data_IF_648853431383
#
_entry.id   IF_648853431383
#
_cell.length_a   1.000
_cell.length_b   1.000
_cell.length_c   1.000
_cell.angle_alpha   90.00
_cell.angle_beta   90.00
_cell.angle_gamma   90.00
#
_symmetry.space_group_name_H-M   'P 1'
#
loop_
_entity.id
_entity.type
_entity.pdbx_description
1 polymer ?
#
# COMPACT_ATOMS: atom_id res chain seq x y z
N UNK A 1 -17.63 -4.22 13.19
CA UNK A 1 -16.74 -4.31 12.04
C UNK A 1 -15.75 -4.99 12.95
N UNK A 2 -15.82 -6.14 12.34
CA UNK A 2 -14.77 -7.59 12.36
C UNK A 2 -14.18 -8.13 10.86
N UNK A 3 -13.02 -7.66 10.59
CA UNK A 3 -12.15 -7.67 9.23
C UNK A 3 -11.51 -9.33 9.48
N UNK A 4 -11.46 -9.66 8.34
CA UNK A 4 -10.76 -10.77 8.60
C UNK A 4 -9.61 -10.92 7.01
N UNK A 5 -8.24 -10.67 7.70
CA UNK A 5 -7.03 -10.74 7.08
C UNK A 5 -7.08 -9.51 6.33
N UNK A 6 -6.06 -8.87 6.11
CA UNK A 6 -5.82 -7.95 5.05
C UNK A 6 -5.13 -8.54 3.37
N UNK A 7 -5.99 -8.77 2.67
CA UNK A 7 -5.70 -9.39 1.24
C UNK A 7 -4.83 -8.89 0.95
N UNK A 8 -4.93 -7.12 0.42
CA UNK A 8 -3.81 -6.53 -0.44
C UNK A 8 -3.98 -5.15 -0.02
N UNK A 9 -2.44 -4.57 -0.26
CA UNK A 9 -2.33 -2.98 0.22
C UNK A 9 -1.78 -2.13 -1.45
N UNK A 10 -2.24 -1.38 -1.35
CA UNK A 10 -2.20 -0.11 -2.55
C UNK A 10 -1.28 0.71 -1.86
N UNK A 11 0.20 0.87 -2.54
CA UNK A 11 0.82 2.10 -2.17
C UNK A 11 1.39 3.18 -3.65
N UNK A 12 1.14 4.25 -3.38
CA UNK A 12 1.34 5.83 -4.24
C UNK A 12 2.49 6.32 -3.69
N UNK A 13 3.47 7.06 -4.01
CA UNK A 13 3.86 8.38 -4.10
C UNK A 13 3.25 9.43 -4.13
N UNK A 14 3.05 10.59 -3.35
CA UNK A 14 2.31 11.55 -3.67
C UNK A 14 2.89 13.09 -3.47
N UNK A 15 2.66 13.90 -4.82
CA UNK A 15 3.06 15.16 -5.21
C UNK A 15 2.88 16.16 -3.75
N UNK A 16 3.83 16.63 -3.24
CA UNK A 16 3.64 17.68 -2.11
C UNK A 16 3.00 18.26 -2.39
N UNK A 17 2.44 18.81 -3.31
CA UNK A 17 1.79 20.30 -3.82
C UNK A 17 0.88 20.00 -3.96
N UNK A 18 0.83 19.17 -5.48
CA UNK A 18 -0.97 18.85 -5.92
C UNK A 18 -1.58 18.13 -5.81
N UNK A 19 -0.87 17.18 -4.45
CA UNK A 19 -1.96 16.07 -3.68
C UNK A 19 -2.71 14.94 -4.45
N UNK A 20 -1.47 15.21 -5.54
CA UNK A 20 -1.66 13.83 -6.70
C UNK A 20 -0.58 12.53 -6.58
N UNK A 21 -0.89 11.59 -7.74
CA UNK A 21 -0.21 10.25 -7.55
C UNK A 21 0.91 10.91 -8.68
N UNK A 22 2.24 10.37 -8.22
CA UNK A 22 3.25 10.95 -8.56
C UNK A 22 3.96 9.45 -9.83
N UNK A 23 3.84 9.44 -11.27
CA UNK A 23 3.88 8.15 -12.09
C UNK A 23 5.52 8.29 -12.59
N UNK A 24 5.52 7.18 -13.46
CA UNK A 24 6.69 7.01 -14.00
C UNK A 24 7.85 6.76 -13.36
N UNK A 25 9.22 7.20 -13.81
CA UNK A 25 10.54 7.11 -13.04
C UNK A 25 10.96 8.02 -11.30
N UNK A 26 10.16 8.67 -11.34
CA UNK A 26 9.49 9.10 -9.75
C UNK A 26 8.47 8.68 -9.22
N UNK A 27 7.84 8.00 -9.60
CA UNK A 27 6.77 6.95 -8.86
C UNK A 27 7.16 5.86 -8.58
N UNK A 28 6.41 5.26 -7.82
CA UNK A 28 6.40 4.56 -6.69
C UNK A 28 7.07 3.14 -6.85
N UNK A 29 6.69 2.74 -7.97
CA UNK A 29 7.51 1.46 -8.53
C UNK A 29 8.80 1.91 -9.40
N UNK A 30 9.24 3.05 -9.80
CA UNK A 30 10.33 3.55 -10.15
C UNK A 30 10.88 2.71 -11.37
N UNK A 31 9.47 2.77 -12.74
CA UNK A 31 9.67 2.52 -13.69
C UNK A 31 9.26 3.79 -14.36
N UNK A 32 10.01 4.03 -15.83
CA UNK A 32 9.48 5.16 -16.42
C UNK A 32 8.31 4.66 -17.53
N UNK A 33 7.99 3.55 -17.97
CA UNK A 33 6.87 2.86 -18.55
C UNK A 33 5.69 2.87 -17.80
N UNK A 34 5.81 2.82 -16.42
CA UNK A 34 4.58 3.19 -15.55
C UNK A 34 3.80 4.28 -15.82
N UNK A 35 2.34 4.18 -15.91
CA UNK A 35 1.22 4.96 -16.00
C UNK A 35 0.37 4.93 -15.05
N UNK A 36 0.36 4.44 -13.97
CA UNK A 36 -0.59 4.09 -13.22
C UNK A 36 -0.05 4.30 -11.98
N UNK A 37 0.99 4.14 -11.53
CA UNK A 37 1.85 5.01 -10.45
C UNK A 37 1.09 3.98 -8.91
N UNK A 38 0.61 3.18 -9.08
CA UNK A 38 0.27 2.38 -7.55
C UNK A 38 1.21 1.39 -7.73
N UNK A 39 1.76 0.44 -6.45
CA UNK A 39 2.10 -0.25 -5.83
C UNK A 39 0.96 -1.58 -5.65
N UNK A 40 0.97 -2.35 -6.11
CA UNK A 40 -0.22 -3.24 -5.26
C UNK A 40 0.36 -4.72 -4.60
N UNK A 41 0.63 -4.56 -3.81
CA UNK A 41 1.21 -5.58 -2.62
C UNK A 41 0.27 -6.51 -2.41
N UNK A 42 0.78 -7.75 -2.77
CA UNK A 42 -0.17 -9.15 -3.09
C UNK A 42 1.29 -10.42 -2.32
N UNK A 43 0.58 -11.78 -2.44
CA UNK A 43 1.07 -12.94 -2.41
C UNK A 43 2.43 -12.79 -3.64
N UNK A 44 1.87 -12.15 -4.70
CA UNK A 44 2.92 -13.08 -5.89
C UNK A 44 4.07 -11.30 -5.67
N UNK A 45 3.74 -10.13 -5.45
CA UNK A 45 4.81 -9.13 -5.68
C UNK A 45 5.44 -8.84 -4.32
N UNK A 46 5.08 -9.19 -3.13
CA UNK A 46 5.39 -8.63 -2.04
C UNK A 46 5.22 -10.06 -0.79
N UNK A 47 4.82 -11.07 -1.03
CA UNK A 47 4.89 -12.44 -0.16
C UNK A 47 3.60 -12.05 0.65
N UNK A 48 2.57 -11.43 0.63
CA UNK A 48 1.41 -10.98 1.44
C UNK A 48 1.70 -10.14 2.30
N UNK A 49 0.19 -9.84 2.48
CA UNK A 49 0.13 -8.46 3.62
C UNK A 49 -0.24 -9.70 5.17
N UNK A 50 0.89 -8.84 5.92
CA UNK A 50 0.47 -9.53 7.72
C UNK A 50 -0.44 -8.47 8.54
N UNK A 51 -0.40 -7.62 8.26
CA UNK A 51 -1.65 -7.09 8.54
C UNK A 51 -1.67 -5.16 8.35
N UNK A 52 -2.16 -4.42 9.19
CA UNK A 52 -2.82 -3.11 9.07
C UNK A 52 -3.19 -2.59 10.68
N UNK A 53 -1.88 -2.26 11.33
CA UNK A 53 -2.49 -1.51 12.69
C UNK A 53 -2.56 0.04 12.44
N UNK A 54 -3.80 0.43 12.86
CA UNK A 54 -4.53 1.80 12.46
C UNK A 54 -4.39 2.35 14.21
N UNK A 55 -3.45 3.36 14.90
CA UNK A 55 -3.69 3.66 16.27
C UNK A 55 -3.74 5.57 15.74
N UNK A 56 -4.01 5.83 17.35
CA UNK A 56 -4.27 7.49 17.46
C UNK A 56 -5.07 8.22 16.68
N UNK A 57 -6.38 7.16 16.08
CA UNK A 57 -7.59 7.49 15.37
C UNK A 57 -8.03 8.84 16.19
N UNK A 58 -8.42 8.92 17.59
CA UNK A 58 -8.66 9.99 18.09
C UNK A 58 -7.68 11.01 18.73
N UNK A 59 -8.11 12.00 19.30
CA UNK A 59 -7.51 12.97 20.13
C UNK A 59 -7.70 12.69 21.97
N UNK A 60 -6.40 12.86 22.01
CA UNK A 60 -6.24 12.62 23.86
C UNK A 60 -7.48 13.56 24.22
N UNK A 61 -7.95 12.66 25.09
CA UNK A 61 -9.42 13.50 25.77
C UNK A 61 -8.61 14.19 27.29
N UNK A 62 -8.38 15.28 27.28
CA UNK A 62 -8.17 16.10 28.73
C UNK A 62 -9.19 16.74 29.71
N UNK A 63 -9.57 16.22 30.93
CA UNK A 63 -10.55 16.44 31.82
C UNK A 63 -10.14 18.00 32.39
N UNK A 64 -10.98 18.94 32.22
CA UNK A 64 -10.91 20.40 32.97
C UNK A 64 -11.62 20.47 33.95
N UNK A 65 -11.05 20.25 35.56
CA UNK A 65 -11.52 19.83 36.94
C UNK A 65 -11.80 21.93 37.03
N UNK A 66 -12.99 21.57 37.93
CA UNK A 66 -13.70 22.52 38.60
C UNK A 66 -14.64 22.46 39.72
N UNK A 67 -14.50 22.99 40.65
CA UNK A 67 -15.49 23.04 42.18
C UNK A 67 -14.88 21.33 42.11
N UNK A 68 -14.05 21.12 42.28
CA UNK A 68 -13.69 19.59 42.45
C UNK A 68 -14.23 18.19 41.49
N UNK A 69 -14.88 19.05 40.49
CA UNK A 69 -15.58 17.56 39.39
C UNK A 69 -15.04 18.02 37.99
N UNK A 70 -15.48 17.43 37.33
CA UNK A 70 -15.01 17.33 36.00
C UNK A 70 -16.14 17.98 35.21
N UNK A 71 -15.86 19.43 35.32
CA UNK A 71 -16.89 20.88 34.13
C UNK A 71 -16.45 20.52 32.96
N UNK A 72 -15.40 20.21 32.45
CA UNK A 72 -15.70 19.66 31.02
C UNK A 72 -14.32 18.68 30.15
N UNK A 73 -14.68 18.50 29.20
CA UNK A 73 -13.76 17.59 28.79
C UNK A 73 -13.03 17.95 27.10
N UNK A 74 -11.87 18.60 27.37
CA UNK A 74 -11.19 19.10 26.15
C UNK A 74 -10.80 17.65 25.45
N UNK A 75 -11.02 17.82 24.37
CA UNK A 75 -10.62 17.19 23.02
C UNK A 75 -9.59 17.67 22.36
N UNK A 76 -8.18 16.97 22.39
CA UNK A 76 -6.97 17.11 21.35
C UNK A 76 -7.19 16.83 20.22
N UNK A 77 -6.41 17.68 18.82
CA UNK A 77 -6.22 16.91 17.62
C UNK A 77 -6.07 15.07 17.71
N UNK A 78 -6.30 14.43 16.89
CA UNK A 78 -5.85 13.52 16.45
C UNK A 78 -4.68 13.53 15.91
N UNK A 79 -3.61 12.55 15.78
CA UNK A 79 -2.54 12.36 15.31
C UNK A 79 -2.47 10.92 14.21
N UNK A 80 -3.05 10.83 13.64
CA UNK A 80 -3.51 8.96 12.66
C UNK A 80 -2.20 8.80 12.50
N UNK A 81 -2.00 7.03 12.70
CA UNK A 81 -0.76 6.63 12.33
C UNK A 81 -0.91 5.25 11.90
N UNK A 82 -0.40 4.38 11.16
CA UNK A 82 -0.73 3.01 10.73
C UNK A 82 0.25 2.22 10.59
N UNK A 83 0.76 1.50 11.16
CA UNK A 83 1.73 -0.06 10.60
C UNK A 83 1.34 -0.73 9.73
N UNK A 84 1.76 -0.55 8.50
CA UNK A 84 1.43 -1.61 7.76
C UNK A 84 2.56 -3.11 7.61
N UNK A 85 2.72 -4.02 7.58
CA UNK A 85 3.23 -5.32 7.89
C UNK A 85 3.19 -6.07 6.59
N UNK A 86 4.56 -6.13 6.22
CA UNK A 86 4.46 -6.96 5.06
C UNK A 86 5.78 -7.96 4.56
N UNK A 87 5.38 -9.20 4.09
CA UNK A 87 6.43 -9.72 4.45
C UNK A 87 7.52 -9.85 3.48
N UNK A 88 7.83 -9.06 2.49
CA UNK A 88 9.00 -8.65 1.56
C UNK A 88 8.55 -8.03 0.24
N UNK A 89 9.08 -6.59 0.54
CA UNK A 89 8.33 -5.39 0.21
C UNK A 89 9.83 -5.34 -0.84
N UNK A 90 9.51 -5.30 -2.31
CA UNK A 90 10.58 -4.76 -3.40
C UNK A 90 11.40 -3.68 -3.12
N UNK A 91 12.76 -3.97 -2.81
CA UNK A 91 13.78 -2.99 -2.38
C UNK A 91 13.67 -1.14 -2.70
N UNK A 92 13.07 -1.16 -4.42
CA UNK A 92 12.92 0.14 -5.10
C UNK A 92 11.56 0.79 -4.59
N UNK A 93 10.56 -0.16 -4.39
CA UNK A 93 9.08 1.01 -3.72
C UNK A 93 9.16 1.07 -1.95
N UNK A 94 10.37 0.09 -1.35
CA UNK A 94 10.81 0.46 -0.25
C UNK A 94 11.68 1.63 -0.20
N UNK A 95 12.29 1.79 -0.63
CA UNK A 95 13.65 3.02 -0.39
C UNK A 95 13.13 4.12 -1.20
N UNK A 96 11.49 4.32 -2.17
CA UNK A 96 10.96 5.20 -2.50
C UNK A 96 10.18 5.40 -1.91
N UNK A 97 9.23 5.00 -1.09
CA UNK A 97 8.32 4.91 0.11
C UNK A 97 8.84 5.80 1.15
N UNK A 98 10.27 5.37 1.39
CA UNK A 98 11.20 5.75 2.65
C UNK A 98 11.93 6.99 2.13
N UNK A 99 11.85 7.97 1.05
CA UNK A 99 12.56 8.90 0.83
C UNK A 99 14.08 8.97 0.41
N UNK A 100 14.43 8.00 0.46
CA UNK A 100 15.80 7.23 0.10
C UNK A 100 16.52 7.63 -1.02
N UNK A 101 17.38 8.79 -1.20
CA UNK A 101 17.33 9.16 -2.78
C UNK A 101 19.10 7.59 -3.12
N UNK A 102 19.08 7.09 -4.42
CA UNK A 102 19.70 6.47 -5.00
C UNK A 102 21.00 7.08 -5.14
N UNK A 103 22.18 6.59 -5.37
CA UNK A 103 23.53 7.01 -5.09
C UNK A 103 23.86 6.23 -6.75
N UNK A 104 23.21 5.78 -7.48
CA UNK A 104 23.44 5.78 -9.25
C UNK A 104 24.54 4.60 -9.20
N UNK A 105 24.99 3.58 -7.91
CA UNK A 105 25.75 2.87 -7.70
C UNK A 105 25.39 1.48 -7.45
N UNK A 106 23.91 1.25 -7.62
CA UNK A 106 22.69 0.56 -6.76
C UNK A 106 22.90 0.76 -5.35
N UNK A 107 23.64 1.33 -4.81
CA UNK A 107 23.35 2.05 -3.41
C UNK A 107 22.47 3.15 -3.26
N UNK A 108 21.44 3.20 -2.02
CA UNK A 108 20.23 3.93 -1.71
C UNK A 108 21.03 4.82 -0.45
N UNK A 109 20.25 5.73 0.46
CA UNK A 109 20.93 6.18 1.57
C UNK A 109 20.51 5.99 2.49
N UNK A 110 21.05 5.52 3.67
CA UNK A 110 20.37 4.59 4.84
C UNK A 110 20.19 4.81 5.42
N UNK A 111 19.50 6.32 5.41
CA UNK A 111 18.39 7.19 6.01
C UNK A 111 17.73 8.10 5.00
N UNK A 112 16.35 8.01 5.04
CA UNK A 112 15.98 9.27 4.11
C UNK A 112 15.95 10.80 4.46
N UNK A 113 16.54 11.48 3.69
CA UNK A 113 16.65 12.97 3.92
C UNK A 113 15.24 13.81 3.52
N UNK A 114 14.35 13.61 2.73
CA UNK A 114 12.88 13.79 2.20
C UNK A 114 12.05 13.49 2.78
N UNK A 115 11.24 14.05 2.96
CA UNK A 115 9.54 13.71 3.44
C UNK A 115 9.08 13.69 1.93
N UNK A 116 8.87 12.75 1.48
CA UNK A 116 7.77 11.50 0.49
C UNK A 116 6.64 11.31 1.04
N UNK A 117 5.84 12.01 0.61
CA UNK A 117 4.07 11.48 0.76
C UNK A 117 4.02 9.99 0.35
N UNK A 118 3.33 9.37 0.76
CA UNK A 118 2.66 8.23 0.20
C UNK A 118 1.42 8.18 1.11
N UNK A 119 0.59 8.13 -0.30
CA UNK A 119 -1.00 7.25 -0.27
C UNK A 119 -0.64 5.67 0.00
N UNK A 120 -1.77 5.10 1.50
CA UNK A 120 -1.68 3.67 1.64
C UNK A 120 -2.86 3.74 1.75
N UNK A 121 -3.67 2.41 0.98
CA UNK A 121 -4.73 2.03 1.36
C UNK A 121 -4.85 0.06 1.34
N UNK A 122 -5.37 -0.68 2.15
CA UNK A 122 -5.48 -1.62 2.46
C UNK A 122 -7.14 -2.10 2.46
N UNK A 123 -7.28 -3.11 1.77
CA UNK A 123 -8.16 -4.28 1.08
C UNK A 123 -7.99 -5.15 2.28
N UNK A 124 -8.82 -5.80 3.31
CA UNK A 124 -9.42 -6.49 3.87
C UNK A 124 -10.82 -7.31 3.57
N UNK A 125 -10.77 -8.48 4.06
CA UNK A 125 -12.54 -8.83 3.73
C UNK A 125 -13.41 -8.89 5.20
N UNK A 126 -14.86 -8.48 5.31
CA UNK A 126 -15.53 -8.67 5.94
C UNK A 126 -15.32 -9.84 6.91
N UNK A 127 -15.47 -10.47 8.41
CA UNK A 127 -15.49 -11.19 9.00
C UNK A 127 -16.79 -12.33 8.80
N UNK A 128 -17.46 -12.07 8.42
CA UNK A 128 -19.11 -12.47 8.33
C UNK A 128 -19.10 -12.34 6.46
N UNK A 129 -18.91 -11.94 5.80
CA UNK A 129 -19.16 -11.61 4.24
C UNK A 129 -18.07 -11.47 3.28
N UNK A 130 -17.02 -12.61 2.59
CA UNK A 130 -16.15 -12.27 2.50
C UNK A 130 -15.97 -11.35 1.05
N UNK A 131 -16.92 -11.46 0.05
CA UNK A 131 -17.52 -10.98 -1.12
C UNK A 131 -17.70 -9.22 -0.85
N UNK A 132 -17.83 -9.15 0.80
CA UNK A 132 -17.80 -7.69 0.81
C UNK A 132 -16.87 -6.56 1.23
N UNK A 133 -15.93 -6.87 0.91
CA UNK A 133 -14.40 -5.97 1.15
C UNK A 133 -14.62 -4.46 2.13
N UNK A 134 -14.22 -4.82 2.62
CA UNK A 134 -13.69 -3.26 3.75
C UNK A 134 -12.16 -2.82 3.39
N UNK A 135 -12.26 -1.76 2.77
CA UNK A 135 -11.32 -0.80 2.17
C UNK A 135 -10.57 0.43 3.72
N UNK A 136 -9.73 -0.11 4.33
CA UNK A 136 -8.79 1.07 5.02
C UNK A 136 -7.64 1.96 4.60
N UNK A 137 -7.67 3.52 5.05
CA UNK A 137 -5.94 3.75 4.22
C UNK A 137 -6.03 5.54 5.00
N UNK A 138 -4.83 5.71 4.69
CA UNK A 138 -4.29 6.74 5.05
C UNK A 138 -4.18 7.94 3.63
N UNK A 139 -4.60 8.61 2.93
CA UNK A 139 -4.47 9.39 1.37
C UNK A 139 -3.18 10.73 1.19
N UNK A 140 -2.27 10.54 2.72
CA UNK A 140 -1.07 11.26 2.46
C UNK A 140 -0.56 10.92 3.65
N UNK A 141 0.44 10.56 3.82
CA UNK A 141 1.48 10.08 4.97
C UNK A 141 2.82 10.44 4.88
N UNK A 142 3.45 10.18 5.78
CA UNK A 142 5.13 10.16 5.68
C UNK A 142 5.43 8.68 5.92
N UNK A 143 5.83 8.11 5.05
CA UNK A 143 6.60 6.25 5.60
C UNK A 143 7.89 6.16 6.52
N UNK A 144 7.72 5.84 7.59
CA UNK A 144 9.13 5.39 8.18
C UNK A 144 9.84 4.29 8.55
N UNK A 145 10.47 3.30 8.19
CA UNK A 145 11.24 2.02 9.22
C UNK A 145 11.68 2.50 10.44
N UNK A 146 11.13 2.49 11.78
CA UNK A 146 12.28 2.52 12.73
C UNK A 146 13.20 1.77 12.75
N UNK A 147 13.53 0.65 12.66
CA UNK A 147 14.49 -0.41 12.72
C UNK A 147 14.46 -1.35 11.28
N UNK A 148 15.57 -1.43 11.38
CA UNK A 148 16.41 -2.62 9.87
C UNK A 148 16.94 -3.08 10.84
N UNK A 149 16.49 -4.78 10.42
CA UNK A 149 17.39 -5.87 11.12
C UNK A 149 17.98 -7.17 10.45
N UNK A 150 18.91 -6.81 10.56
CA UNK A 150 19.69 -8.10 9.09
C UNK A 150 20.44 -9.35 10.10
N UNK A 151 19.31 -10.40 9.93
CA UNK A 151 19.87 -11.55 11.09
C UNK A 151 20.40 -12.68 9.90
N UNK A 152 21.77 -13.52 10.84
CA UNK A 152 22.17 -14.29 10.02
C UNK A 152 21.51 -15.71 10.55
N UNK A 153 21.40 -16.47 8.73
CA UNK A 153 20.25 -17.66 9.25
C UNK A 153 21.17 -18.53 10.49
N UNK A 154 20.60 -19.09 11.17
CA UNK A 154 20.94 -20.40 12.03
C UNK A 154 20.28 -21.46 11.09
N UNK A 155 20.51 -22.72 11.66
CA UNK A 155 19.80 -24.56 11.61
C UNK A 155 18.23 -24.00 10.76
N UNK A 156 17.30 -22.75 10.89
CA UNK A 156 16.57 -22.39 10.44
C UNK A 156 16.97 -20.72 9.51
N UNK A 157 16.19 -20.37 8.41
CA UNK A 157 16.16 -19.38 7.93
C UNK A 157 15.64 -18.37 9.07
N UNK A 158 15.91 -17.35 9.03
CA UNK A 158 15.68 -15.59 9.45
C UNK A 158 15.04 -15.17 8.78
N UNK A 159 14.01 -14.51 9.10
CA UNK A 159 12.88 -13.78 7.57
C UNK A 159 12.57 -12.84 8.45
N UNK A 160 13.28 -11.52 8.45
CA UNK A 160 12.21 -10.22 8.95
C UNK A 160 11.28 -9.36 8.00
N UNK A 161 10.32 -9.10 8.76
CA UNK A 161 9.16 -8.89 8.03
C UNK A 161 9.21 -7.17 7.93
N UNK A 162 8.89 -6.15 6.65
CA UNK A 162 9.04 -5.07 6.18
C UNK A 162 7.90 -4.48 6.94
N UNK A 163 7.78 -3.51 8.23
CA UNK A 163 7.50 -2.58 8.59
C UNK A 163 7.34 -1.41 8.71
N UNK A 164 6.34 -1.09 8.00
CA UNK A 164 6.46 0.33 7.53
C UNK A 164 5.25 1.34 8.69
N UNK A 165 5.68 1.94 9.48
CA UNK A 165 4.81 3.46 10.15
C UNK A 165 4.81 4.40 9.32
N UNK A 166 3.41 4.37 8.99
CA UNK A 166 3.22 5.34 8.01
C UNK A 166 2.37 6.67 8.92
N UNK A 167 2.93 7.96 9.28
CA UNK A 167 1.83 8.93 9.89
C UNK A 167 1.47 9.98 9.04
N UNK A 168 0.62 9.69 9.15
CA UNK A 168 -0.90 10.08 8.03
C UNK A 168 -0.24 12.38 8.65
N UNK A 169 -0.80 12.73 6.99
CA UNK A 169 -1.03 14.07 6.79
C UNK A 169 -2.09 14.53 6.25
N UNK A 170 -2.65 15.68 6.43
CA UNK A 170 -4.27 16.13 6.28
C UNK A 170 -3.65 16.25 4.68
N UNK A 171 -4.87 16.14 3.63
CA UNK A 171 -4.89 16.23 2.19
C UNK A 171 -5.41 17.92 2.64
N UNK A 172 -5.16 18.89 2.93
CA UNK A 172 -6.32 19.60 2.63
C UNK A 172 -7.73 19.43 3.63
N UNK A 173 -8.60 19.40 2.57
CA UNK A 173 -9.77 19.45 3.09
C UNK A 173 -10.56 18.31 3.46
N UNK A 174 -9.82 17.43 2.70
CA UNK A 174 -10.21 15.76 2.12
C UNK A 174 -9.79 15.19 4.43
N UNK A 175 -9.24 15.85 4.60
CA UNK A 175 -8.73 15.05 5.51
C UNK A 175 -7.33 14.13 6.21
N UNK A 176 -7.15 13.12 6.94
CA UNK A 176 -6.34 12.01 6.51
C UNK A 176 -6.56 11.15 5.93
N UNK A 177 -7.93 10.26 5.43
CA UNK A 177 -7.70 9.17 5.28
C UNK A 177 -9.63 9.13 5.22
N UNK A 178 -9.64 7.63 4.74
CA UNK A 178 -11.05 7.38 5.15
C UNK A 178 -11.41 5.65 5.03
N UNK A 179 -12.34 4.91 5.42
CA UNK A 179 -12.97 4.06 5.19
C UNK A 179 -14.00 3.97 4.39
N UNK A 180 -13.78 2.88 3.93
CA UNK A 180 -15.14 2.63 2.40
C UNK A 180 -15.51 0.75 2.95
N UNK A 181 -16.85 0.61 2.85
CA UNK A 181 -17.50 -0.54 2.86
C UNK A 181 -17.71 -0.81 1.35
N UNK A 182 -17.98 -2.00 1.04
CA UNK A 182 -18.43 -2.40 -0.44
C UNK A 182 -19.92 -3.05 0.46
N UNK A 183 -20.31 -3.09 1.50
CA UNK A 183 -22.02 -3.41 1.76
C UNK A 183 -22.74 -1.69 0.92
N UNK A 184 -22.09 -0.79 1.18
CA UNK A 184 -22.70 0.27 1.47
C UNK A 184 -23.25 0.73 -0.25
N UNK A 185 -24.88 0.99 -0.28
CA UNK A 185 -25.12 1.16 -1.96
C UNK A 185 -24.88 2.44 -2.46
N UNK A 186 -24.16 3.56 -1.86
CA UNK A 186 -23.08 4.51 -2.49
C UNK A 186 -21.66 4.04 -3.31
N UNK A 187 -20.92 2.42 -2.71
CA UNK A 187 -19.80 2.43 -2.91
C UNK A 187 -19.56 1.81 -4.06
N UNK A 188 -18.36 2.42 -4.82
CA UNK A 188 -17.85 1.78 -6.40
C UNK A 188 -16.46 1.80 -6.24
N UNK A 189 -15.63 1.24 -5.95
CA UNK A 189 -14.30 0.89 -6.17
C UNK A 189 -13.69 2.02 -7.05
N UNK A 190 -14.05 2.38 -8.10
CA UNK A 190 -13.78 3.74 -8.87
C UNK A 190 -13.55 4.68 -8.19
N UNK A 191 -14.81 5.18 -7.64
CA UNK A 191 -14.79 6.69 -6.53
C UNK A 191 -13.59 6.19 -5.25
N UNK A 192 -13.32 5.36 -5.00
CA UNK A 192 -12.71 5.12 -3.98
C UNK A 192 -11.24 5.13 -4.64
N UNK A 193 -10.96 4.01 -5.80
CA UNK A 193 -9.42 4.53 -5.82
C UNK A 193 -9.24 6.06 -6.91
N UNK A 194 -10.08 6.69 -7.11
CA UNK A 194 -10.08 8.07 -7.74
C UNK A 194 -9.90 9.03 -6.65
N UNK A 195 -10.44 8.75 -5.19
CA UNK A 195 -10.25 9.41 -4.08
C UNK A 195 -9.14 9.34 -3.42
N UNK A 196 -8.53 7.78 -3.53
CA UNK A 196 -7.41 7.55 -2.71
C UNK A 196 -6.15 8.13 -3.35
N UNK A 197 -5.97 7.84 -4.81
CA UNK A 197 -5.17 7.66 -6.06
C UNK A 197 -5.92 8.70 -6.98
N UNK A 198 -5.86 10.48 -6.21
CA UNK A 198 -5.69 11.38 -7.60
C UNK A 198 -4.88 11.48 -8.83
N UNK A 199 -5.55 11.77 -10.06
CA UNK A 199 -4.88 11.79 -11.06
C UNK A 199 -4.08 11.05 -11.97
N UNK A 200 -4.49 9.91 -11.58
CA UNK A 200 -4.06 8.60 -12.93
C UNK A 200 -5.98 8.36 -12.86
N UNK A 201 -5.40 7.06 -14.54
CA UNK A 201 -6.09 6.04 -14.18
C UNK A 201 -6.52 4.84 -13.92
N UNK A 202 -6.94 4.77 -13.38
CA UNK A 202 -7.76 4.07 -12.20
C UNK A 202 -8.05 2.56 -12.79
N UNK A 203 -8.45 2.34 -13.77
CA UNK A 203 -9.61 1.24 -14.43
C UNK A 203 -8.41 -0.01 -14.40
N UNK A 204 -7.58 -0.10 -14.10
CA UNK A 204 -6.35 -1.48 -14.37
C UNK A 204 -5.81 -1.00 -12.45
N UNK A 205 -6.94 -0.86 -11.98
CA UNK A 205 -6.68 -1.30 -10.36
C UNK A 205 -8.05 -1.68 -9.95
N UNK A 206 -9.28 -1.69 -10.60
CA UNK A 206 -10.78 -2.13 -10.45
C UNK A 206 -10.54 -3.40 -10.74
N UNK A 207 -11.31 -4.41 -10.31
CA UNK A 207 -11.46 -5.82 -10.79
C UNK A 207 -13.14 -5.84 -11.29
N UNK A 208 -12.72 -5.63 -12.64
CA UNK A 208 -14.74 -5.37 -13.17
C UNK A 208 -15.28 -6.63 -12.58
N UNK A 209 -16.12 -6.36 -11.30
CA UNK A 209 -17.67 -7.20 -11.21
C UNK A 209 -18.57 -6.98 -12.04
N UNK A 210 -18.23 -6.84 -13.23
CA UNK A 210 -19.09 -6.94 -14.23
C UNK A 210 -19.14 -7.64 -15.60
N UNK A 211 -18.94 -9.17 -15.53
CA UNK A 211 -18.57 -9.74 -16.15
C UNK A 211 -18.87 -10.14 -17.89
N UNK A 212 -17.17 -10.09 -18.12
CA UNK A 212 -16.70 -10.89 -19.49
C UNK A 212 -15.50 -11.27 -19.39
N UNK A 213 -15.32 -12.02 -20.30
CA UNK A 213 -14.39 -13.62 -19.88
C UNK A 213 -13.17 -13.38 -20.67
N UNK A 214 -12.23 -11.90 -20.01
CA UNK A 214 -11.06 -11.67 -20.20
C UNK A 214 -9.95 -12.01 -19.61
N UNK A 215 -9.34 -13.05 -19.12
CA UNK A 215 -8.29 -13.51 -18.15
C UNK A 215 -7.06 -12.61 -18.40
N UNK A 216 -6.57 -12.16 -17.51
CA UNK A 216 -5.85 -10.87 -17.27
C UNK A 216 -4.10 -11.38 -17.58
N UNK A 217 -3.55 -11.00 -18.59
CA UNK A 217 -2.19 -11.51 -19.05
C UNK A 217 -1.34 -10.64 -18.08
N UNK A 218 -0.99 -12.06 -17.61
CA UNK A 218 0.40 -11.78 -16.54
C UNK A 218 1.41 -11.71 -17.34
N UNK A 219 2.17 -10.41 -16.83
CA UNK A 219 3.29 -9.68 -17.60
C UNK A 219 4.49 -10.75 -17.27
N UNK A 220 4.37 -11.31 -16.17
CA UNK A 220 5.69 -11.53 -15.64
C UNK A 220 5.83 -13.08 -15.63
N UNK A 221 5.61 -13.87 -16.76
CA UNK A 221 6.10 -15.06 -17.71
C UNK A 221 7.77 -15.11 -17.82
N UNK A 222 8.10 -15.55 -16.51
CA UNK A 222 9.87 -15.43 -16.84
C UNK A 222 10.27 -17.00 -17.60
N UNK A 223 11.00 -16.40 -18.76
CA UNK A 223 11.19 -17.53 -20.24
C UNK A 223 11.94 -18.50 -19.61
N UNK A 224 10.94 -19.86 -19.18
CA UNK A 224 11.69 -21.07 -19.49
C UNK A 224 10.90 -21.51 -20.84
N UNK A 225 12.31 -21.76 -21.73
CA UNK A 225 12.20 -21.99 -22.79
C UNK A 225 12.05 -23.34 -22.92
N UNK A 226 10.67 -24.28 -23.36
CA UNK A 226 11.02 -25.49 -22.94
C UNK A 226 11.52 -26.39 -24.35
N UNK A 227 12.96 -26.89 -23.73
CA UNK A 227 13.17 -27.82 -24.44
C UNK A 227 12.77 -28.93 -24.27
N UNK A 228 12.17 -29.66 -25.40
CA UNK A 228 11.25 -30.51 -25.85
C UNK A 228 10.58 -30.70 -26.81
N UNK A 229 11.54 -30.92 -28.21
CA UNK A 229 10.54 -31.32 -29.26
C UNK A 229 11.35 -32.30 -30.07
N UNK A 230 10.91 -33.78 -29.63
CA UNK A 230 11.97 -34.96 -30.04
C UNK A 230 10.81 -35.68 -30.75
N UNK A 231 10.94 -36.14 -31.97
CA UNK A 231 10.20 -36.61 -33.25
C UNK A 231 9.15 -36.30 -33.97
N UNK A 232 9.26 -36.60 -35.24
CA UNK A 232 8.98 -37.33 -36.62
C UNK A 232 8.47 -36.39 -37.86
N UNK A 233 9.58 -36.50 -38.83
CA UNK A 233 10.24 -37.80 -39.54
C UNK A 233 10.08 -37.72 -40.79
N UNK A 234 11.12 -37.68 -41.58
CA UNK A 234 11.41 -38.18 -43.55
C UNK A 234 10.58 -37.51 -44.49
N UNK A 235 11.42 -36.64 -45.05
CA UNK A 235 11.17 -35.96 -46.57
C UNK A 235 12.62 -36.15 -47.69
N UNK A 236 12.75 -36.66 -48.04
CA UNK A 236 13.49 -36.36 -49.56
C UNK A 236 14.59 -35.89 -49.37
N UNK A 237 15.54 -36.51 -50.25
CA UNK A 237 17.17 -35.68 -50.59
C UNK A 237 18.43 -36.80 -51.46
#
# INVERSE_FOLDING_TARGET
MSTLGAEKAYMARIDATKNTVVTGIEGINGDASDKVGVFVADETTAKGIVGFNLTNMSGSQTDIYGSNKIVWISQGKAAPQGVLTINALPYQVLNRALGREEKGDGGYEAAGKNNTYIAVLVKSAEAFDIDKPVYAGFYKGLAQMATENMQTNNAADQRVQDALTIKAAERGKDGFGAYYYAEEAAFTEKRMFEDFFPGIDVSTLITDGSGDGGNPVSKYSGGRQNRDNRQTSNTGG
#
